data_IF_224465978176
#
_entry.id   IF_224465978176
#
_cell.length_a   1.000
_cell.length_b   1.000
_cell.length_c   1.000
_cell.angle_alpha   90.00
_cell.angle_beta   90.00
_cell.angle_gamma   90.00
#
_symmetry.space_group_name_H-M   'P 1'
#
loop_
_entity.id
_entity.type
_entity.pdbx_description
1 polymer ?
#
# COMPACT_ATOMS: atom_id res chain seq x y z
N UNK A 1 -5.47 27.78 -19.08
CA UNK A 1 -6.85 27.01 -18.98
C UNK A 1 -7.27 27.52 -17.55
N UNK A 2 -6.49 27.27 -16.47
CA UNK A 2 -7.10 27.40 -15.04
C UNK A 2 -6.48 28.94 -14.60
N UNK A 3 -5.89 29.39 -15.13
CA UNK A 3 -5.48 31.13 -14.40
C UNK A 3 -4.54 30.96 -13.42
N UNK A 4 -4.39 29.81 -13.00
CA UNK A 4 -3.20 29.28 -11.80
C UNK A 4 -1.43 29.37 -12.22
N UNK A 5 -0.74 29.94 -11.57
CA UNK A 5 0.79 29.74 -11.44
C UNK A 5 1.06 28.89 -10.25
N UNK A 6 1.34 27.76 -10.75
CA UNK A 6 1.93 26.59 -9.55
C UNK A 6 3.89 26.71 -9.85
N UNK A 7 4.05 27.25 -8.51
CA UNK A 7 5.79 27.05 -8.71
C UNK A 7 5.67 25.34 -7.98
N UNK A 8 7.46 25.24 -8.32
CA UNK A 8 7.84 24.01 -7.77
C UNK A 8 7.46 23.38 -6.18
N UNK A 9 7.61 25.03 -5.15
CA UNK A 9 7.55 24.81 -3.97
C UNK A 9 5.86 24.96 -3.55
N UNK A 10 4.97 25.55 -4.32
CA UNK A 10 3.88 24.64 -4.23
C UNK A 10 3.57 23.53 -4.67
N UNK A 11 4.16 22.92 -5.44
CA UNK A 11 3.77 21.71 -5.89
C UNK A 11 4.22 20.35 -5.21
N UNK A 12 5.44 20.60 -4.64
CA UNK A 12 6.14 19.05 -3.57
C UNK A 12 5.56 18.95 -2.52
N UNK A 13 4.69 19.78 -1.77
CA UNK A 13 4.18 19.33 -0.79
C UNK A 13 2.80 18.91 -0.73
N UNK A 14 1.74 19.35 -2.21
CA UNK A 14 0.75 18.44 -2.41
C UNK A 14 1.16 17.09 -2.75
N UNK A 15 2.38 16.27 -3.56
CA UNK A 15 3.02 15.16 -4.03
C UNK A 15 3.29 14.47 -2.71
N UNK A 16 4.34 15.09 -2.14
CA UNK A 16 4.48 14.78 -0.68
C UNK A 16 3.90 14.15 0.35
N UNK A 17 2.19 14.71 0.25
CA UNK A 17 1.29 14.84 1.18
C UNK A 17 1.50 13.35 1.68
N UNK A 18 1.60 13.30 2.94
CA UNK A 18 1.45 11.79 3.74
C UNK A 18 0.13 11.84 4.64
N UNK A 19 -0.76 10.57 4.22
CA UNK A 19 -2.04 10.68 4.97
C UNK A 19 -2.68 9.23 5.34
N UNK A 20 -2.90 8.83 6.06
CA UNK A 20 -3.38 7.28 5.96
C UNK A 20 -5.26 7.12 5.12
N UNK A 21 -4.73 6.69 4.13
CA UNK A 21 -6.36 6.09 3.87
C UNK A 21 -6.45 4.72 3.71
N UNK A 22 -7.82 4.06 3.44
CA UNK A 22 -8.27 3.00 3.31
C UNK A 22 -7.97 2.15 1.91
N UNK A 23 -7.50 2.92 0.61
CA UNK A 23 -7.26 2.43 -0.96
C UNK A 23 -5.75 2.19 -0.97
N UNK A 24 -5.52 1.17 -0.96
CA UNK A 24 -4.28 0.70 -1.37
C UNK A 24 -3.32 1.83 -2.40
N UNK A 25 -4.19 1.72 -3.81
CA UNK A 25 -3.87 2.40 -4.68
C UNK A 25 -3.48 3.81 -4.93
N UNK A 26 -4.10 4.57 -4.14
CA UNK A 26 -4.03 5.96 -3.65
C UNK A 26 -3.35 5.94 -2.77
N UNK A 27 -2.41 5.28 -1.81
CA UNK A 27 -1.97 5.31 -0.90
C UNK A 27 -0.30 6.44 -1.01
N UNK A 28 -0.26 6.93 -0.07
CA UNK A 28 1.41 7.89 -0.34
C UNK A 28 2.43 6.72 0.05
N UNK A 29 3.97 6.99 -0.40
CA UNK A 29 4.93 6.15 -0.10
C UNK A 29 5.22 5.79 0.93
N UNK A 30 5.26 6.38 1.94
CA UNK A 30 4.80 6.08 3.75
C UNK A 30 4.08 4.82 3.74
N UNK A 31 2.76 5.43 3.96
CA UNK A 31 1.93 4.03 4.05
C UNK A 31 1.49 3.15 3.52
N UNK A 32 1.76 3.02 2.06
CA UNK A 32 1.44 2.59 0.93
C UNK A 32 1.95 0.71 1.53
N UNK A 33 3.65 0.51 2.18
CA UNK A 33 3.77 -0.49 2.44
C UNK A 33 3.29 -1.33 2.86
N UNK A 34 2.05 -0.59 4.37
CA UNK A 34 1.40 -1.24 5.57
C UNK A 34 0.03 -1.55 5.02
N UNK A 35 0.09 -1.34 3.74
CA UNK A 35 -1.14 -1.79 3.05
C UNK A 35 -1.05 -3.14 2.58
N UNK A 36 0.48 -3.43 1.63
CA UNK A 36 0.93 -4.50 1.63
C UNK A 36 1.47 -5.39 2.19
N UNK A 37 2.06 -5.24 3.53
CA UNK A 37 2.37 -6.48 4.37
C UNK A 37 0.81 -6.56 4.99
N UNK A 38 0.06 -5.86 5.55
CA UNK A 38 -0.99 -6.33 5.50
C UNK A 38 -1.88 -7.93 4.59
N UNK A 39 -1.52 -7.74 3.51
CA UNK A 39 -1.90 -8.47 2.42
C UNK A 39 -1.42 -9.90 2.12
N UNK A 40 0.14 -9.42 2.85
CA UNK A 40 1.08 -10.65 2.76
C UNK A 40 0.73 -11.20 3.76
N UNK A 41 0.67 -10.68 4.78
CA UNK A 41 0.43 -11.69 6.20
C UNK A 41 -1.10 -12.31 6.18
N UNK A 42 -1.81 -11.61 5.53
CA UNK A 42 -3.43 -12.53 5.30
C UNK A 42 -3.47 -13.35 4.59
N UNK A 43 -2.72 -13.18 3.77
CA UNK A 43 -2.43 -14.39 2.30
C UNK A 43 -1.26 -15.95 3.11
N UNK A 44 -0.65 -15.33 3.90
CA UNK A 44 -0.19 -16.58 4.54
C UNK A 44 -0.85 -17.20 5.58
N UNK A 45 -1.92 -16.24 6.45
CA UNK A 45 -3.34 -16.87 7.55
C UNK A 45 -3.82 -17.84 6.28
N UNK A 46 -4.46 -17.42 5.16
CA UNK A 46 -5.83 -18.25 4.36
C UNK A 46 -4.51 -19.33 3.54
N UNK A 47 -3.20 -19.10 3.23
CA UNK A 47 -2.23 -20.21 2.57
C UNK A 47 -2.72 -21.45 3.32
N UNK A 48 -2.16 -21.13 5.00
CA UNK A 48 -1.81 -21.60 5.37
C UNK A 48 -2.76 -22.61 6.66
N UNK A 49 -4.39 -22.39 5.87
CA UNK A 49 -5.28 -22.82 6.70
C UNK A 49 -5.57 -22.05 8.12
N UNK A 50 -4.85 -21.21 8.54
CA UNK A 50 -4.87 -20.63 9.90
C UNK A 50 -6.29 -19.45 10.11
N UNK A 51 -6.68 -18.83 8.70
CA UNK A 51 -7.78 -18.33 8.46
C UNK A 51 -8.84 -18.57 7.77
N UNK A 52 -10.03 -18.95 7.89
CA UNK A 52 -10.88 -19.10 6.83
C UNK A 52 -11.41 -18.28 6.69
N UNK A 53 -11.72 -17.75 4.98
CA UNK A 53 -12.14 -16.62 4.28
C UNK A 53 -13.62 -16.21 5.06
N UNK A 54 -14.23 -16.57 5.48
CA UNK A 54 -15.72 -15.80 6.19
C UNK A 54 -15.00 -15.65 7.23
N UNK A 55 -13.71 -15.40 7.81
CA UNK A 55 -13.40 -14.79 9.04
C UNK A 55 -12.63 -13.47 8.71
N UNK A 56 -12.38 -13.48 7.15
CA UNK A 56 -11.67 -12.11 6.50
C UNK A 56 -11.46 -10.86 6.80
N UNK A 57 -12.80 -10.86 6.54
CA UNK A 57 -13.13 -8.97 6.94
C UNK A 57 -12.85 -8.56 8.24
N UNK A 58 -13.17 -9.57 9.81
CA UNK A 58 -12.52 -8.93 10.59
C UNK A 58 -11.33 -9.18 10.65
N UNK A 59 -10.32 -9.66 10.42
CA UNK A 59 -8.97 -10.26 10.46
C UNK A 59 -8.69 -8.97 9.61
N UNK A 60 -9.13 -8.48 8.45
CA UNK A 60 -8.66 -7.44 7.41
C UNK A 60 -8.54 -6.01 8.78
N UNK A 61 -10.18 -5.79 9.09
CA UNK A 61 -10.25 -4.75 10.02
C UNK A 61 -9.44 -5.01 10.69
N UNK A 62 -8.88 -5.93 11.77
CA UNK A 62 -8.09 -5.71 12.88
C UNK A 62 -6.75 -5.21 12.04
N UNK A 63 -6.34 -5.75 11.09
CA UNK A 63 -4.70 -5.20 10.87
C UNK A 63 -5.14 -3.84 10.58
N UNK A 64 -6.20 -2.99 9.77
CA UNK A 64 -6.24 -2.22 8.64
C UNK A 64 -6.42 -0.99 10.37
N UNK A 65 -6.63 -1.34 11.55
CA UNK A 65 -6.83 -0.59 13.02
C UNK A 65 -5.63 -0.29 13.61
N UNK A 66 -5.01 -1.94 13.40
CA UNK A 66 -3.49 -1.63 14.45
C UNK A 66 -2.27 -0.90 13.44
N UNK A 67 -2.27 -1.00 11.97
CA UNK A 67 -1.56 -0.44 10.93
C UNK A 67 -1.51 1.08 10.26
N UNK A 68 -2.62 1.42 10.38
CA UNK A 68 -2.94 2.94 9.76
C UNK A 68 -4.05 3.22 10.35
N UNK A 69 -4.87 2.56 12.01
CA UNK A 69 -5.47 3.52 12.76
C UNK A 69 -6.86 3.64 12.11
N UNK A 70 -7.64 2.64 10.72
CA UNK A 70 -8.74 3.15 10.09
C UNK A 70 -10.06 1.42 10.11
N UNK A 71 -10.78 1.84 10.62
CA UNK A 71 -11.50 0.41 10.40
C UNK A 71 -12.65 0.56 9.03
N UNK A 72 -12.26 -1.03 8.74
CA UNK A 72 -13.43 -1.24 7.23
C UNK A 72 -14.61 -2.29 7.23
N UNK A 73 -14.43 -2.14 9.08
CA UNK A 73 -15.59 -2.91 9.32
C UNK A 73 -17.37 -2.90 8.33
N UNK A 74 -18.10 -3.08 8.34
CA UNK A 74 -19.31 -3.17 7.26
C UNK A 74 -18.68 -2.13 5.83
N UNK A 75 -18.08 -2.54 5.92
CA UNK A 75 -17.35 -1.95 4.16
C UNK A 75 -16.26 -2.51 3.26
N UNK A 76 -16.60 -3.68 3.13
CA UNK A 76 -16.04 -4.43 2.15
C UNK A 76 -15.47 -3.90 1.18
N UNK A 77 -15.94 -3.54 0.41
CA UNK A 77 -15.90 -2.57 -0.91
C UNK A 77 -14.04 -1.67 -0.66
N UNK A 78 -13.83 -1.23 0.56
CA UNK A 78 -12.64 -0.61 0.54
C UNK A 78 -12.08 -1.17 1.74
N UNK A 79 -12.54 -2.14 2.25
CA UNK A 79 -12.14 -3.57 2.74
C UNK A 79 -11.28 -4.88 2.17
N UNK A 80 -11.55 -6.02 2.47
CA UNK A 80 -10.90 -7.04 1.73
C UNK A 80 -11.88 -7.15 0.38
N UNK A 81 -12.44 -6.34 -0.34
CA UNK A 81 -12.51 -6.66 -2.03
C UNK A 81 -12.45 -5.47 -2.76
N UNK A 82 -11.66 -4.81 -2.09
CA UNK A 82 -11.00 -3.43 -2.83
C UNK A 82 -9.91 -3.64 -3.92
N UNK A 83 -9.42 -4.99 -4.02
CA UNK A 83 -8.18 -4.93 -4.78
C UNK A 83 -8.98 -6.37 -5.79
N UNK A 84 -8.37 -6.78 -6.80
CA UNK A 84 -9.40 -7.90 -8.18
C UNK A 84 -8.25 -9.47 -7.68
N UNK A 85 -6.97 -9.40 -7.34
CA UNK A 85 -6.10 -9.95 -6.88
C UNK A 85 -6.44 -11.21 -6.49
N UNK A 86 -7.18 -11.56 -5.09
CA UNK A 86 -7.88 -12.85 -5.25
C UNK A 86 -8.73 -13.64 -5.33
N UNK A 87 -9.36 -12.54 -6.13
CA UNK A 87 -10.77 -13.43 -7.20
C UNK A 87 -9.88 -13.65 -8.65
N UNK A 88 -8.95 -12.70 -8.29
CA UNK A 88 -7.97 -13.48 -9.53
C UNK A 88 -7.08 -14.67 -9.57
N UNK A 89 -7.27 -15.34 -8.47
CA UNK A 89 -5.84 -16.20 -7.52
C UNK A 89 -5.23 -15.96 -7.66
N UNK A 90 -4.33 -14.47 -7.55
CA UNK A 90 -3.12 -14.00 -7.54
C UNK A 90 -2.25 -13.68 -6.06
N UNK A 91 -2.28 -15.20 -5.73
CA UNK A 91 -1.93 -14.81 -4.36
C UNK A 91 -0.08 -14.89 -4.10
N UNK A 92 0.39 -13.92 -3.04
CA UNK A 92 2.06 -14.23 -3.38
C UNK A 92 2.01 -13.31 -3.90
N UNK A 93 1.09 -12.53 -4.78
CA UNK A 93 1.76 -11.15 -5.58
C UNK A 93 2.02 -9.78 -4.60
N UNK A 94 1.33 -9.40 -3.68
CA UNK A 94 1.43 -8.23 -3.61
C UNK A 94 2.57 -7.92 -2.83
N UNK A 95 3.71 -9.29 -2.24
CA UNK A 95 4.81 -8.51 -1.58
C UNK A 95 5.96 -7.88 -2.84
N UNK A 96 5.21 -8.16 -4.19
CA UNK A 96 6.19 -8.04 -5.45
C UNK A 96 6.15 -6.21 -5.40
N UNK A 97 5.25 -5.62 -5.13
CA UNK A 97 5.12 -4.02 -4.96
C UNK A 97 5.92 -3.31 -4.49
N UNK A 98 5.88 -3.93 -3.04
CA UNK A 98 6.90 -3.30 -1.81
C UNK A 98 8.34 -3.88 -2.05
N UNK A 99 8.70 -4.77 -2.56
CA UNK A 99 9.82 -5.39 -3.04
C UNK A 99 10.37 -4.65 -4.42
N UNK A 100 9.58 -4.23 -5.00
CA UNK A 100 9.68 -3.17 -6.10
C UNK A 100 10.54 -1.88 -5.79
N UNK A 101 9.49 -0.95 -4.93
CA UNK A 101 9.79 -0.05 -4.12
C UNK A 101 10.95 0.22 -3.23
N UNK A 102 11.72 -0.87 -2.50
CA UNK A 102 12.47 -1.08 -2.08
C UNK A 102 13.79 -1.18 -2.82
N UNK A 103 13.70 -2.02 -4.10
CA UNK A 103 14.74 -1.93 -5.16
C UNK A 103 15.05 -0.43 -5.81
N UNK A 104 13.54 -0.32 -5.88
CA UNK A 104 14.12 1.36 -6.66
C UNK A 104 14.49 2.22 -5.69
N UNK A 105 14.45 2.42 -4.41
CA UNK A 105 15.23 2.95 -3.09
C UNK A 105 16.54 2.60 -3.12
N UNK A 106 17.08 1.55 -3.27
CA UNK A 106 18.59 0.77 -3.41
C UNK A 106 19.22 1.02 -4.72
N UNK A 107 18.34 0.68 -5.97
CA UNK A 107 19.40 1.14 -7.09
C UNK A 107 19.78 2.77 -7.17
N UNK A 108 18.69 3.93 -6.59
CA UNK A 108 18.92 5.06 -6.64
C UNK A 108 20.27 5.64 -5.83
N UNK A 109 20.31 4.69 -4.43
CA UNK A 109 21.28 5.15 -3.63
C UNK A 109 22.15 4.42 -3.91
N UNK A 110 22.78 3.24 -5.13
CA UNK A 110 23.45 2.91 -5.99
C UNK A 110 23.93 3.81 -6.92
N UNK A 111 22.98 4.67 -7.60
CA UNK A 111 23.44 5.08 -8.95
C UNK A 111 23.88 6.79 -8.26
N UNK A 112 23.57 7.25 -7.21
CA UNK A 112 23.93 8.55 -6.52
C UNK A 112 25.33 8.61 -6.09
N UNK A 113 26.02 7.18 -5.45
CA UNK A 113 27.41 6.68 -4.99
C UNK A 113 27.91 7.07 -6.36
N UNK A 114 27.70 5.80 -7.45
CA UNK A 114 29.07 6.17 -8.73
C UNK A 114 28.43 6.99 -9.18
N UNK A 115 27.90 7.86 -9.32
CA UNK A 115 27.71 9.07 -10.00
C UNK A 115 27.12 10.30 -9.17
N UNK A 116 28.11 11.32 -8.29
CA UNK A 116 27.59 12.01 -7.28
C UNK A 116 27.26 13.05 -7.93
N UNK A 117 27.17 13.73 -9.27
CA UNK A 117 26.92 14.70 -10.00
C UNK A 117 25.18 14.36 -10.61
N UNK A 118 24.76 13.66 -10.49
CA UNK A 118 23.55 13.16 -11.40
C UNK A 118 22.09 13.79 -10.19
#
# INVERSE_FOLDING_TARGET
HLGEIWSIDDILPHVHRVERGLIRVDADEVTYPLHVILRFELEQELVSGQLEAADLPEAWDAKMRDYLGLSTIDNPADGPMQDVHWPGAAFGYFPSYTLGAMMAAQQWAALTRDHPSA
#
